data_IF_049961046783
#
_entry.id   IF_049961046783
#
_cell.length_a   1.000
_cell.length_b   1.000
_cell.length_c   1.000
_cell.angle_alpha   90.00
_cell.angle_beta   90.00
_cell.angle_gamma   90.00
#
_symmetry.space_group_name_H-M   'P 1'
#
loop_
_entity.id
_entity.type
_entity.pdbx_description
1 polymer ?
#
# COMPACT_ATOMS: atom_id res chain seq x y z
N UNK A 1 3.55 -10.98 17.24
CA UNK A 1 4.78 -11.54 16.42
C UNK A 1 5.68 -10.50 16.23
N UNK A 2 7.09 -11.17 16.68
CA UNK A 2 8.03 -10.61 16.45
C UNK A 2 7.92 -10.55 14.87
N UNK A 3 8.49 -8.93 14.14
CA UNK A 3 8.38 -8.70 13.38
C UNK A 3 10.23 -9.24 12.76
N UNK A 4 9.82 -9.33 11.19
CA UNK A 4 10.85 -10.23 11.32
C UNK A 4 12.32 -9.70 10.71
N UNK A 5 13.55 -10.49 10.79
CA UNK A 5 14.76 -9.53 10.32
C UNK A 5 14.54 -10.25 8.62
N UNK A 6 14.29 -9.48 7.74
CA UNK A 6 14.63 -9.28 6.07
C UNK A 6 14.39 -10.31 5.29
N UNK A 7 13.54 -11.33 5.65
CA UNK A 7 12.87 -12.49 4.76
C UNK A 7 11.54 -12.89 5.00
N UNK A 8 10.96 -13.00 3.46
CA UNK A 8 10.02 -13.74 3.38
C UNK A 8 9.50 -14.62 4.58
N UNK A 9 10.54 -15.26 4.98
CA UNK A 9 9.75 -16.74 5.58
C UNK A 9 9.12 -16.29 7.04
N UNK A 10 9.84 -14.53 7.78
CA UNK A 10 9.96 -14.34 9.18
C UNK A 10 8.40 -13.43 9.36
N UNK A 11 7.37 -13.11 8.01
CA UNK A 11 5.65 -12.60 8.15
C UNK A 11 6.08 -11.19 7.95
N UNK A 12 7.21 -10.31 7.72
CA UNK A 12 7.33 -9.03 7.76
C UNK A 12 6.07 -8.40 7.69
N UNK A 13 5.69 -8.21 8.76
CA UNK A 13 4.71 -7.32 9.45
C UNK A 13 5.21 -6.35 10.35
N UNK A 14 4.66 -5.18 10.29
CA UNK A 14 5.34 -4.00 11.39
C UNK A 14 3.86 -3.22 11.99
N UNK A 15 4.36 -2.28 13.23
CA UNK A 15 3.24 -1.72 13.50
C UNK A 15 2.94 -0.91 12.42
N UNK A 16 1.46 -0.64 12.25
CA UNK A 16 0.88 0.18 11.39
C UNK A 16 -0.21 0.68 12.23
N UNK A 17 -0.57 2.42 11.80
CA UNK A 17 -1.49 2.96 12.48
C UNK A 17 -2.15 3.64 11.29
N UNK A 18 -3.19 4.23 11.02
CA UNK A 18 -4.48 4.54 10.20
C UNK A 18 -5.89 3.23 10.06
N UNK A 19 -6.24 3.79 8.52
CA UNK A 19 -7.95 2.85 8.72
C UNK A 19 -7.40 1.92 8.23
N UNK A 20 -8.49 1.01 7.66
CA UNK A 20 -8.20 -0.28 7.15
C UNK A 20 -8.55 0.13 5.34
N UNK A 21 -7.95 -0.71 5.00
CA UNK A 21 -7.18 -0.22 3.63
C UNK A 21 -6.47 1.10 3.31
N UNK A 22 -6.11 2.05 4.18
CA UNK A 22 -5.32 3.24 4.25
C UNK A 22 -4.86 3.13 3.07
N UNK A 23 -4.40 4.60 2.39
CA UNK A 23 -3.23 5.03 1.38
C UNK A 23 -2.39 4.72 2.40
N UNK A 24 -1.95 5.53 3.30
CA UNK A 24 -0.73 5.42 4.07
C UNK A 24 -1.44 5.32 5.61
N UNK A 25 -0.19 3.94 5.74
CA UNK A 25 0.01 3.56 6.78
C UNK A 25 1.06 4.06 7.58
N UNK A 26 1.03 4.54 8.82
CA UNK A 26 2.31 5.13 9.87
C UNK A 26 2.58 4.22 10.52
N UNK A 27 4.11 4.48 10.59
CA UNK A 27 4.85 3.17 11.56
C UNK A 27 6.02 3.71 12.21
N UNK A 28 6.82 3.46 13.12
CA UNK A 28 7.84 3.91 13.50
C UNK A 28 8.85 2.95 12.65
N UNK A 29 10.01 4.36 12.58
CA UNK A 29 10.86 3.48 11.71
C UNK A 29 12.24 3.23 12.32
N UNK A 30 12.71 1.96 12.09
CA UNK A 30 14.17 1.26 12.10
C UNK A 30 15.32 1.52 11.33
N UNK A 31 14.85 1.13 10.18
CA UNK A 31 15.60 1.78 8.80
C UNK A 31 15.45 2.41 7.81
N UNK A 32 16.62 3.21 7.58
CA UNK A 32 15.92 4.42 6.49
C UNK A 32 16.13 3.99 5.07
N UNK A 33 15.70 2.98 4.41
CA UNK A 33 16.08 2.82 3.29
C UNK A 33 14.30 2.22 2.44
N UNK A 34 14.54 2.31 0.78
CA UNK A 34 13.51 1.32 0.93
C UNK A 34 13.30 0.01 0.05
N UNK A 35 14.95 -0.41 0.42
CA UNK A 35 15.24 -1.45 -0.36
C UNK A 35 14.74 -2.74 -0.59
N UNK A 36 14.94 -3.56 -1.30
CA UNK A 36 13.90 -5.33 -1.41
C UNK A 36 14.00 -5.99 -0.53
N UNK A 37 12.88 -6.07 0.16
CA UNK A 37 12.52 -7.34 1.64
C UNK A 37 12.99 -6.80 2.84
N UNK A 38 13.31 -5.35 2.73
CA UNK A 38 13.18 -4.18 3.63
C UNK A 38 12.41 -3.41 4.72
N UNK A 39 11.58 -3.93 5.62
CA UNK A 39 10.54 -3.54 6.29
C UNK A 39 10.80 -2.49 6.95
N UNK A 40 9.96 -1.09 6.67
CA UNK A 40 10.35 0.00 7.43
C UNK A 40 10.90 -0.27 9.35
N UNK A 41 10.31 -0.92 9.94
CA UNK A 41 10.40 -1.36 11.76
C UNK A 41 11.21 -3.34 12.10
N UNK A 42 11.81 -3.26 12.57
CA UNK A 42 12.29 -4.49 12.87
C UNK A 42 12.15 -4.87 14.37
N UNK A 43 11.41 -5.71 14.76
CA UNK A 43 11.46 -5.60 16.20
C UNK A 43 12.91 -5.90 16.88
N UNK A 44 13.69 -6.51 16.45
CA UNK A 44 14.91 -6.54 17.00
C UNK A 44 16.15 -5.72 16.79
N UNK A 45 15.97 -4.73 16.16
CA UNK A 45 16.67 -3.38 15.90
C UNK A 45 16.76 -2.54 17.12
N UNK A 46 17.81 -1.91 17.24
CA UNK A 46 18.27 -1.52 18.74
C UNK A 46 17.84 0.09 18.58
N UNK A 47 17.52 0.46 17.91
CA UNK A 47 17.06 1.89 17.15
C UNK A 47 16.24 2.23 16.64
N UNK A 48 15.50 3.72 17.01
CA UNK A 48 14.30 3.79 16.13
C UNK A 48 15.14 4.87 15.28
N UNK A 49 14.29 5.74 14.52
CA UNK A 49 14.98 6.23 13.03
C UNK A 49 14.14 7.22 12.86
N UNK A 50 12.94 7.73 12.99
CA UNK A 50 11.75 8.12 13.13
C UNK A 50 10.53 7.91 13.09
N UNK A 51 9.50 7.96 12.02
CA UNK A 51 8.18 7.75 11.96
C UNK A 51 8.34 8.08 10.80
N UNK A 52 7.46 7.13 9.92
CA UNK A 52 7.34 7.15 8.47
C UNK A 52 6.07 6.68 8.30
N UNK A 53 5.49 7.92 6.98
CA UNK A 53 4.35 7.25 6.21
C UNK A 53 5.09 6.26 5.16
N UNK A 54 3.63 5.01 5.57
CA UNK A 54 4.47 3.79 4.70
C UNK A 54 3.81 3.37 3.64
N UNK A 55 4.04 2.75 2.28
CA UNK A 55 3.24 1.94 1.33
C UNK A 55 4.13 0.43 1.22
N UNK A 56 4.24 -0.18 2.59
CA UNK A 56 4.76 -1.14 2.75
C UNK A 56 3.65 -2.55 3.07
N UNK A 57 3.99 -4.03 1.70
CA UNK A 57 3.01 -4.46 1.81
C UNK A 57 3.05 -5.43 2.93
N UNK A 58 2.27 -5.74 3.89
CA UNK A 58 2.30 -6.81 4.95
C UNK A 58 2.51 -8.33 4.58
N UNK A 59 3.37 -8.76 4.94
CA UNK A 59 3.57 -10.35 5.17
C UNK A 59 4.30 -10.32 3.53
N UNK A 60 5.21 -9.37 2.61
CA UNK A 60 5.35 -9.35 1.32
C UNK A 60 7.36 -9.45 1.35
N UNK A 61 7.85 -9.96 0.50
CA UNK A 61 9.16 -9.12 0.39
C UNK A 61 9.23 -8.48 -1.02
N UNK A 62 8.33 -7.03 -0.86
CA UNK A 62 8.33 -5.93 -1.86
C UNK A 62 9.62 -4.89 -1.25
N UNK A 63 9.42 -3.53 -1.48
CA UNK A 63 10.11 -2.56 -0.89
C UNK A 63 9.39 -2.30 -0.38
N UNK A 64 9.69 -1.28 0.31
CA UNK A 64 8.21 0.25 0.77
C UNK A 64 8.79 1.65 -0.56
N UNK A 65 8.21 2.28 -0.63
CA UNK A 65 8.52 3.36 -1.84
C UNK A 65 7.25 4.37 -1.68
N UNK A 66 7.64 5.72 -1.95
CA UNK A 66 7.36 7.19 -1.91
C UNK A 66 7.12 7.84 -0.53
N UNK A 67 7.99 7.34 0.43
CA UNK A 67 7.90 7.99 1.84
C UNK A 67 8.82 8.90 2.13
N UNK A 68 8.19 9.42 3.36
CA UNK A 68 9.20 10.07 4.26
C UNK A 68 8.95 9.90 5.50
N UNK A 69 9.82 10.55 6.02
CA UNK A 69 9.84 9.60 7.74
C UNK A 69 10.53 11.64 8.29
N UNK A 70 9.85 11.62 9.82
CA UNK A 70 9.69 12.74 10.69
C UNK A 70 10.69 11.95 12.00
N UNK A 71 11.47 12.53 12.75
CA UNK A 71 12.54 12.25 13.48
C UNK A 71 12.14 13.51 14.85
N UNK A 72 11.64 13.42 16.02
CA UNK A 72 11.65 14.82 17.05
C UNK A 72 13.03 14.39 18.02
N UNK A 73 13.57 15.11 18.18
CA UNK A 73 14.95 15.47 18.90
C UNK A 73 15.16 16.38 19.40
N UNK A 74 16.14 16.68 20.80
CA UNK A 74 16.42 18.44 21.40
C UNK A 74 18.07 18.03 21.32
N UNK A 75 18.75 19.26 20.85
CA UNK A 75 20.24 19.50 21.30
C UNK A 75 20.42 21.04 21.01
N UNK A 76 21.44 21.21 21.90
CA UNK A 76 22.20 22.61 21.63
C UNK A 76 22.98 22.66 20.97
N UNK A 77 23.35 21.99 19.74
CA UNK A 77 24.08 21.77 19.17
C UNK A 77 23.67 21.95 17.15
N UNK A 78 22.25 22.19 16.85
CA UNK A 78 21.82 21.87 15.37
C UNK A 78 22.63 22.49 14.58
N UNK A 79 23.48 23.51 14.29
CA UNK A 79 24.39 23.80 13.56
C UNK A 79 25.38 22.89 12.85
N UNK A 80 25.85 21.88 14.28
CA UNK A 80 27.16 21.11 14.17
C UNK A 80 26.66 19.10 14.14
N UNK A 81 25.29 19.49 13.82
CA UNK A 81 24.81 18.12 13.41
C UNK A 81 25.16 17.31 12.89
N UNK A 82 26.11 16.25 12.38
CA UNK A 82 26.94 15.56 11.14
C UNK A 82 25.77 14.39 11.30
N UNK A 83 24.89 13.68 12.14
CA UNK A 83 24.13 12.75 11.21
C UNK A 83 22.83 12.74 11.64
N UNK A 84 22.21 11.92 11.34
CA UNK A 84 20.57 12.11 11.62
C UNK A 84 19.94 11.13 13.21
N UNK A 85 19.38 12.20 13.74
CA UNK A 85 18.99 11.97 15.02
C UNK A 85 18.55 10.88 15.32
N UNK A 86 18.41 9.67 16.01
CA UNK A 86 18.22 8.27 16.32
C UNK A 86 18.24 7.81 18.02
N UNK A 87 17.10 7.88 18.37
CA UNK A 87 16.78 6.90 19.52
C UNK A 87 16.89 5.29 19.88
N UNK A 88 16.62 5.26 21.11
CA UNK A 88 17.32 3.82 21.34
C UNK A 88 15.97 3.35 21.37
N UNK A 89 15.26 1.96 20.83
CA UNK A 89 14.43 1.51 20.66
C UNK A 89 14.44 0.39 22.13
N UNK A 90 13.20 0.63 22.96
CA UNK A 90 12.54 -0.22 24.38
C UNK A 90 11.30 -0.18 24.14
N UNK A 91 10.94 -1.69 24.07
CA UNK A 91 9.97 -2.61 23.61
C UNK A 91 9.23 -2.12 24.92
N UNK A 92 9.76 -1.57 26.44
CA UNK A 92 8.98 -1.83 27.31
C UNK A 92 7.98 -0.27 27.68
N UNK A 93 8.33 0.33 26.63
CA UNK A 93 8.25 1.83 26.67
C UNK A 93 7.33 1.88 25.31
N UNK A 94 7.15 1.31 24.89
CA UNK A 94 6.35 1.08 23.23
C UNK A 94 4.78 0.89 23.58
N UNK A 95 3.80 1.06 22.85
CA UNK A 95 2.43 0.41 22.85
C UNK A 95 1.85 0.65 21.25
N UNK A 96 1.07 -0.47 20.41
CA UNK A 96 0.63 -0.10 18.71
C UNK A 96 -0.63 -0.93 19.34
N UNK A 97 -1.23 -0.33 18.35
CA UNK A 97 -2.56 -0.64 18.28
C UNK A 97 -2.76 -0.22 16.75
N UNK A 98 -4.02 -0.62 16.09
CA UNK A 98 -4.23 0.21 14.87
C UNK A 98 -4.73 0.96 14.57
N UNK A 99 -5.20 1.69 16.20
CA UNK A 99 -5.14 3.17 15.81
C UNK A 99 -4.62 4.02 16.66
N UNK A 100 -3.05 3.28 16.74
CA UNK A 100 -2.40 4.58 17.90
C UNK A 100 -1.08 3.67 18.07
N UNK A 101 -0.01 4.87 17.99
CA UNK A 101 1.15 4.09 18.32
C UNK A 101 1.99 4.79 19.34
N UNK A 102 2.61 4.76 20.55
CA UNK A 102 3.31 5.13 20.85
C UNK A 102 4.97 5.21 21.28
N UNK A 103 6.22 6.08 21.85
CA UNK A 103 7.19 5.26 22.19
C UNK A 103 7.96 7.03 23.36
N UNK A 104 8.40 5.98 24.30
CA UNK A 104 9.25 7.10 24.94
C UNK A 104 10.78 6.97 24.39
N UNK A 105 11.48 8.41 23.80
CA UNK A 105 12.22 8.51 23.12
C UNK A 105 13.91 9.05 24.78
N UNK A 106 14.24 8.26 25.10
CA UNK A 106 15.00 8.15 26.40
C UNK A 106 15.82 9.45 26.03
N UNK A 107 16.77 9.18 25.37
CA UNK A 107 17.97 10.22 24.74
C UNK A 107 17.26 11.26 24.73
N UNK A 108 16.50 12.00 23.92
CA UNK A 108 15.84 13.42 24.46
C UNK A 108 14.77 13.62 24.80
N UNK A 109 14.29 12.74 26.11
CA UNK A 109 13.53 12.74 26.75
C UNK A 109 12.16 13.28 26.30
N UNK A 110 11.44 12.90 25.07
CA UNK A 110 10.33 13.02 23.91
C UNK A 110 9.49 11.88 24.20
N UNK A 111 8.01 12.15 23.98
CA UNK A 111 7.14 11.40 24.24
C UNK A 111 6.62 11.37 22.58
N UNK A 112 6.88 10.69 22.13
CA UNK A 112 6.44 10.71 20.62
C UNK A 112 5.15 9.51 20.34
N UNK A 113 3.60 10.16 19.96
CA UNK A 113 3.05 9.72 19.87
C UNK A 113 2.02 9.73 18.02
N UNK A 114 1.38 8.91 17.60
CA UNK A 114 0.85 8.54 16.13
C UNK A 114 -0.47 7.99 16.20
N UNK A 115 -1.52 8.63 15.68
CA UNK A 115 -2.50 8.19 14.79
C UNK A 115 -3.00 8.59 13.61
N UNK A 116 -3.46 7.78 12.90
CA UNK A 116 -3.64 8.26 11.22
C UNK A 116 -5.45 7.81 11.01
N UNK A 117 -5.75 8.38 10.04
CA UNK A 117 -6.57 8.40 9.04
C UNK A 117 -6.43 7.45 7.87
N UNK A 118 -7.37 7.79 6.73
CA UNK A 118 -7.12 6.94 5.57
C UNK A 118 -6.05 7.05 4.87
N UNK A 119 -5.33 8.84 4.65
CA UNK A 119 -4.41 9.31 4.03
C UNK A 119 -3.26 10.01 4.85
N UNK A 120 -3.99 10.65 5.83
CA UNK A 120 -3.36 11.47 6.96
C UNK A 120 -2.99 10.62 8.57
N UNK A 121 -1.70 11.32 8.94
CA UNK A 121 -1.36 10.98 10.32
C UNK A 121 -1.34 12.49 10.90
N UNK A 122 -1.60 12.12 12.28
CA UNK A 122 -1.14 13.05 13.13
C UNK A 122 -0.78 12.54 14.38
N UNK A 123 0.92 13.46 14.65
CA UNK A 123 1.69 13.58 15.36
C UNK A 123 1.33 14.26 16.69
N UNK A 124 1.69 13.40 17.75
CA UNK A 124 2.19 14.50 19.00
C UNK A 124 3.42 14.22 19.45
N UNK A 125 4.34 15.23 19.45
CA UNK A 125 5.35 15.09 20.06
C UNK A 125 5.28 16.03 21.35
N UNK A 126 5.60 15.19 22.83
CA UNK A 126 5.53 16.00 24.36
C UNK A 126 7.14 15.98 24.79
N UNK A 127 7.77 17.17 24.79
CA UNK A 127 9.47 17.62 24.90
C UNK A 127 9.39 17.84 26.54
N UNK A 128 10.39 17.57 27.42
CA UNK A 128 10.43 17.78 28.50
C UNK A 128 11.06 19.03 28.78
N UNK A 129 11.57 20.15 27.91
CA UNK A 129 12.28 20.90 27.67
C UNK A 129 11.10 22.11 26.94
N UNK A 130 11.27 23.31 27.08
CA UNK A 130 11.13 24.66 25.91
C UNK A 130 12.20 24.94 24.99
N UNK A 131 13.38 24.49 25.70
CA UNK A 131 14.75 24.61 24.67
C UNK A 131 15.42 23.62 23.51
N UNK A 132 15.40 23.78 22.67
CA UNK A 132 16.53 22.94 21.59
C UNK A 132 15.59 21.90 21.28
N UNK A 133 14.34 22.16 20.99
CA UNK A 133 13.31 20.95 20.31
C UNK A 133 12.90 21.25 19.13
N UNK A 134 13.58 20.37 18.10
CA UNK A 134 13.46 20.27 16.68
C UNK A 134 12.87 19.17 15.88
N UNK A 135 12.60 19.17 14.74
CA UNK A 135 11.75 17.47 14.62
C UNK A 135 13.22 17.91 12.65
N UNK A 136 13.47 16.85 12.23
CA UNK A 136 14.05 16.62 11.16
C UNK A 136 13.03 15.85 10.41
N UNK A 137 12.47 16.41 8.83
CA UNK A 137 11.81 15.58 7.97
C UNK A 137 12.78 15.16 6.82
N UNK A 138 12.45 13.68 6.42
CA UNK A 138 13.32 13.62 5.42
C UNK A 138 13.02 12.66 4.43
N UNK A 139 13.25 12.56 3.14
CA UNK A 139 12.59 11.71 1.91
C UNK A 139 13.58 10.49 2.27
N UNK A 140 13.23 9.08 2.19
CA UNK A 140 13.51 8.07 1.88
C UNK A 140 13.38 7.74 0.45
N UNK A 141 14.34 8.17 -0.12
CA UNK A 141 14.97 8.41 -1.51
C UNK A 141 16.08 7.46 -1.80
N UNK A 142 16.16 6.25 -1.93
CA UNK A 142 17.40 5.21 -2.32
C UNK A 142 17.93 6.18 -3.32
N UNK A 143 17.25 6.45 -4.36
CA UNK A 143 17.63 6.94 -5.49
C UNK A 143 18.33 8.40 -5.70
N UNK A 144 18.08 9.78 -4.63
CA UNK A 144 17.89 10.42 -4.14
C UNK A 144 17.55 11.49 -5.40
N UNK A 145 16.01 11.18 -5.56
CA UNK A 145 15.32 11.71 -6.51
C UNK A 145 13.80 12.76 -5.72
N UNK A 146 14.04 12.42 -4.64
CA UNK A 146 12.90 12.79 -4.04
C UNK A 146 13.88 14.51 -3.44
N UNK A 147 12.68 15.15 -2.76
CA UNK A 147 12.96 16.64 -2.37
C UNK A 147 12.07 17.03 -1.46
N UNK A 148 12.36 17.94 -0.53
CA UNK A 148 11.53 18.32 0.69
C UNK A 148 11.98 20.18 0.91
N UNK A 149 11.09 20.71 0.76
CA UNK A 149 11.18 21.80 1.07
C UNK A 149 10.04 23.28 2.36
N UNK A 150 10.57 24.16 2.09
CA UNK A 150 9.29 24.97 2.89
C UNK A 150 9.02 25.70 1.82
N UNK A 151 7.49 25.82 1.93
CA UNK A 151 6.28 26.60 1.43
C UNK A 151 6.10 27.64 2.08
N UNK A 152 6.83 29.12 2.00
CA UNK A 152 6.61 29.81 2.68
C UNK A 152 5.31 30.94 2.50
N UNK A 153 4.28 30.40 1.13
CA UNK A 153 3.31 30.96 1.12
C UNK A 153 2.00 30.42 2.23
N UNK A 154 1.87 28.87 2.50
CA UNK A 154 1.10 28.07 3.02
C UNK A 154 2.00 27.99 4.16
N UNK A 155 2.93 28.46 4.76
CA UNK A 155 3.46 27.94 5.60
C UNK A 155 3.55 26.59 6.09
N UNK A 156 3.76 25.63 5.41
CA UNK A 156 4.13 24.09 5.14
C UNK A 156 5.31 23.40 5.23
N UNK A 157 6.06 22.52 5.07
CA UNK A 157 6.68 21.93 4.92
C UNK A 157 6.02 20.71 3.33
N UNK A 158 6.84 20.89 2.37
CA UNK A 158 6.53 20.17 1.41
C UNK A 158 7.18 19.12 0.68
N UNK A 159 7.25 18.44 0.26
CA UNK A 159 7.74 17.18 -0.88
C UNK A 159 7.24 16.32 -1.26
N UNK A 160 8.00 15.49 -2.59
CA UNK A 160 7.96 14.32 -2.95
C UNK A 160 9.15 13.56 -3.22
N UNK A 161 8.53 11.57 -3.42
CA UNK A 161 9.39 11.17 -3.45
C UNK A 161 9.16 9.87 -4.99
N UNK A 162 9.54 9.99 -5.62
CA UNK A 162 9.46 9.81 -6.79
C UNK A 162 9.37 8.07 -6.65
N UNK A 163 8.36 7.14 -7.00
CA UNK A 163 8.18 6.14 -7.35
C UNK A 163 8.56 5.28 -8.39
N UNK A 164 9.18 4.24 -8.35
CA UNK A 164 10.18 3.14 -9.33
C UNK A 164 9.13 1.91 -9.25
N UNK A 165 9.34 1.48 -10.58
CA UNK A 165 8.79 -0.23 -11.06
C UNK A 165 9.78 -0.79 -10.09
N UNK A 166 8.81 -2.08 -9.55
CA UNK A 166 9.32 -3.38 -8.85
C UNK A 166 8.86 -4.58 -10.51
N UNK A 167 10.04 -6.00 -10.05
CA UNK A 167 9.76 -7.09 -10.44
C UNK A 167 9.56 -6.94 -12.45
N UNK A 168 8.46 -6.91 -13.27
CA UNK A 168 9.24 -6.39 -14.61
C UNK A 168 9.49 -5.07 -15.46
N UNK A 169 10.03 -4.11 -15.40
CA UNK A 169 10.63 -3.20 -15.42
C UNK A 169 11.21 -2.61 -14.25
N UNK A 170 12.30 -3.27 -13.31
CA UNK A 170 12.66 -3.15 -12.02
C UNK A 170 13.48 -2.18 -12.26
N UNK A 171 13.31 -0.87 -11.53
CA UNK A 171 14.23 0.25 -11.30
C UNK A 171 13.76 1.57 -12.54
N UNK A 172 13.09 1.23 -13.11
CA UNK A 172 12.34 2.34 -14.09
C UNK A 172 11.52 2.84 -13.45
N UNK A 173 11.11 4.00 -13.91
CA UNK A 173 10.16 4.79 -13.51
C UNK A 173 8.28 4.28 -13.31
N UNK A 174 8.41 4.92 -12.11
CA UNK A 174 6.55 3.86 -12.09
C UNK A 174 5.58 4.98 -12.95
N UNK A 175 5.86 6.43 -12.70
CA UNK A 175 5.25 7.26 -13.85
C UNK A 175 4.44 8.40 -13.03
N UNK A 176 4.39 7.91 -11.48
CA UNK A 176 4.37 8.85 -10.33
C UNK A 176 5.00 9.25 -9.11
N UNK A 177 4.57 9.88 -7.93
CA UNK A 177 5.59 10.52 -7.05
C UNK A 177 4.47 10.09 -5.66
N UNK A 178 4.80 9.76 -4.39
CA UNK A 178 4.02 10.09 -3.24
C UNK A 178 4.42 11.72 -3.19
N UNK A 179 3.57 12.43 -3.36
CA UNK A 179 3.73 13.65 -2.01
C UNK A 179 3.04 13.61 -0.80
N UNK A 180 3.77 14.75 -0.04
CA UNK A 180 3.44 14.33 1.49
C UNK A 180 3.60 16.07 1.90
N UNK A 181 2.70 16.83 2.52
CA UNK A 181 2.81 17.90 3.01
C UNK A 181 2.87 17.78 5.00
N UNK A 182 3.49 18.60 5.73
CA UNK A 182 3.60 18.37 6.86
C UNK A 182 3.03 19.77 7.40
N UNK A 183 1.84 19.94 8.38
CA UNK A 183 1.54 21.23 8.83
C UNK A 183 2.24 21.00 10.49
N UNK A 184 2.24 22.52 11.05
CA UNK A 184 2.57 22.60 12.14
C UNK A 184 0.99 23.32 13.27
N UNK A 185 0.92 22.57 14.31
CA UNK A 185 0.37 23.45 15.35
C UNK A 185 0.81 24.40 16.06
N UNK A 186 1.97 24.92 16.39
CA UNK A 186 3.06 25.72 16.56
C UNK A 186 4.00 26.67 15.25
N UNK A 187 4.24 27.60 16.05
CA UNK A 187 4.94 28.44 15.00
C UNK A 187 6.27 27.78 15.41
N UNK A 188 7.35 27.54 13.84
CA UNK A 188 8.22 27.29 13.44
C UNK A 188 9.44 27.84 12.78
N UNK A 189 11.01 27.61 12.87
CA UNK A 189 11.50 28.15 12.02
C UNK A 189 12.63 26.87 11.13
N UNK A 190 12.67 27.12 9.90
CA UNK A 190 13.73 26.29 9.23
C UNK A 190 15.02 26.51 9.71
N UNK A 191 15.67 26.11 10.07
CA UNK A 191 17.09 25.86 10.70
C UNK A 191 18.03 25.32 9.90
N UNK A 192 18.02 24.06 8.62
CA UNK A 192 18.54 23.70 8.07
C UNK A 192 17.93 23.23 6.50
N UNK A 193 18.41 23.08 5.81
CA UNK A 193 17.36 22.60 4.61
C UNK A 193 18.42 21.59 3.49
N UNK A 194 18.61 20.61 3.26
CA UNK A 194 19.61 20.09 2.27
C UNK A 194 19.05 19.48 0.87
N UNK A 195 17.68 19.69 0.46
CA UNK A 195 17.01 19.11 -0.25
C UNK A 195 16.24 17.97 -0.09
N UNK A 196 16.80 17.02 0.18
CA UNK A 196 16.73 15.65 0.44
C UNK A 196 15.74 15.68 2.39
N UNK A 197 16.64 16.54 2.87
CA UNK A 197 16.08 16.74 4.70
C UNK A 197 16.21 18.16 5.08
N UNK A 198 15.31 18.39 5.67
CA UNK A 198 14.69 19.50 6.43
C UNK A 198 15.11 19.75 7.87
N UNK A 199 15.30 20.71 8.92
CA UNK A 199 14.71 20.63 10.00
C UNK A 199 14.28 21.89 10.27
N UNK A 200 13.21 21.91 11.48
CA UNK A 200 12.59 23.50 11.67
C UNK A 200 12.92 22.99 13.32
N UNK A 201 13.00 23.96 13.95
CA UNK A 201 13.06 24.28 14.97
C UNK A 201 11.45 25.20 15.62
N UNK A 202 11.29 24.54 17.47
CA UNK A 202 9.88 24.81 18.04
C UNK A 202 10.34 25.26 18.87
N UNK A 203 11.03 26.71 19.22
CA UNK A 203 11.25 27.51 20.21
C UNK A 203 10.43 27.72 21.08
N UNK A 204 9.93 27.33 22.58
CA UNK A 204 9.06 27.93 23.24
C UNK A 204 8.47 27.01 23.58
N UNK A 205 8.23 25.52 22.88
CA UNK A 205 7.10 24.87 22.76
C UNK A 205 7.29 23.16 23.33
N UNK A 206 6.87 23.27 24.61
CA UNK A 206 6.65 21.60 24.86
C UNK A 206 6.30 20.52 24.08
N UNK A 207 4.96 21.02 23.60
CA UNK A 207 4.19 20.04 22.87
C UNK A 207 3.94 20.81 21.23
N UNK A 208 3.84 19.70 20.56
CA UNK A 208 3.42 19.93 18.98
C UNK A 208 3.05 18.90 18.39
N UNK A 209 2.29 19.30 17.68
CA UNK A 209 1.42 18.52 16.79
C UNK A 209 1.93 18.36 15.11
N UNK A 210 1.89 17.91 14.73
CA UNK A 210 2.21 17.60 13.03
C UNK A 210 0.49 17.14 11.99
N UNK A 211 -0.03 17.82 11.63
CA UNK A 211 -0.64 16.78 10.84
C UNK A 211 0.06 16.34 9.37
N UNK A 212 0.14 15.50 9.02
CA UNK A 212 0.74 14.88 7.65
C UNK A 212 0.00 14.35 6.32
N UNK A 213 -0.11 14.77 5.43
CA UNK A 213 -1.36 14.51 4.02
C UNK A 213 -0.25 13.55 3.35
N UNK A 214 -0.77 12.65 2.80
CA UNK A 214 0.38 12.32 1.69
C UNK A 214 -1.00 11.99 0.47
N UNK A 215 -0.60 11.92 -1.09
CA UNK A 215 -1.07 11.78 -2.46
C UNK A 215 -0.46 11.16 -3.50
N UNK A 216 -0.74 10.42 -4.12
CA UNK A 216 -0.17 10.39 -5.30
C UNK A 216 -0.17 10.97 -6.75
N UNK A 217 -0.49 12.42 -6.55
CA UNK A 217 -1.08 12.83 -7.46
C UNK A 217 -0.64 14.53 -7.38
N UNK A 218 -0.39 14.90 -6.24
CA UNK A 218 0.43 16.45 -6.37
C UNK A 218 0.20 16.89 -4.49
N UNK A 219 0.94 17.81 -4.10
CA UNK A 219 0.95 18.05 -2.55
C UNK A 219 -0.38 19.16 -2.28
N UNK A 220 -0.81 19.75 -3.68
CA UNK A 220 -2.18 20.16 -3.46
C UNK A 220 -3.30 19.08 -2.91
N UNK A 221 -3.48 17.71 -3.52
CA UNK A 221 -4.11 17.30 -3.50
C UNK A 221 -3.76 16.54 -1.91
N UNK A 222 -2.39 16.15 -1.61
CA UNK A 222 -2.20 16.06 -0.05
C UNK A 222 -2.38 16.85 1.06
N UNK A 223 -2.27 18.08 0.60
CA UNK A 223 -2.98 18.81 1.39
C UNK A 223 -4.66 19.49 1.70
N UNK A 224 -5.28 18.77 0.44
CA UNK A 224 -6.38 18.88 0.44
C UNK A 224 -7.07 17.61 1.44
N UNK A 225 -6.59 16.46 1.43
CA UNK A 225 -6.65 15.19 2.31
C UNK A 225 -6.76 15.60 3.47
N UNK A 226 -5.53 16.56 4.44
CA UNK A 226 -5.84 16.78 5.78
C UNK A 226 -6.78 17.56 5.99
N UNK A 227 -7.61 18.72 5.04
CA UNK A 227 -8.78 19.33 5.11
C UNK A 227 -9.74 18.53 5.24
N UNK A 228 -10.05 17.36 4.60
CA UNK A 228 -10.98 16.54 4.03
C UNK A 228 -11.08 15.52 5.50
N UNK A 229 -9.33 14.98 6.34
CA UNK A 229 -9.85 13.87 7.34
C UNK A 229 -9.51 14.31 8.26
N UNK A 230 -8.37 15.55 8.28
CA UNK A 230 -8.29 15.88 10.06
C UNK A 230 -8.50 16.95 10.05
N UNK A 231 -10.05 17.56 10.53
CA UNK A 231 -10.95 18.76 10.85
C UNK A 231 -10.47 19.41 11.77
N UNK A 232 -9.36 19.24 12.82
CA UNK A 232 -9.02 19.52 14.28
C UNK A 232 -7.39 19.53 14.49
N UNK A 233 -6.92 19.89 15.24
CA UNK A 233 -5.94 19.46 16.09
C UNK A 233 -6.17 18.72 17.44
N UNK A 234 -7.15 18.22 17.78
CA UNK A 234 -7.91 17.40 18.87
C UNK A 234 -6.96 15.58 18.33
N UNK A 235 -6.36 15.07 18.95
CA UNK A 235 -5.19 14.02 18.65
C UNK A 235 -6.34 13.19 19.34
N UNK A 236 -6.90 13.18 20.52
CA UNK A 236 -7.46 11.96 21.09
C UNK A 236 -8.64 11.87 20.24
N UNK A 237 -9.29 12.64 19.65
CA UNK A 237 -10.84 12.66 18.93
C UNK A 237 -10.28 12.25 17.15
N UNK A 238 -9.20 12.24 16.86
CA UNK A 238 -8.99 11.34 15.58
C UNK A 238 -8.37 9.94 16.35
N UNK A 239 -7.72 9.89 17.07
CA UNK A 239 -7.42 8.29 17.46
C UNK A 239 -8.68 7.40 17.74
N UNK A 240 -9.68 8.09 18.54
CA UNK A 240 -10.88 7.56 19.10
C UNK A 240 -11.72 7.23 17.89
N UNK A 241 -11.93 8.16 16.84
CA UNK A 241 -12.71 7.69 15.62
C UNK A 241 -12.14 6.46 14.39
N UNK A 242 -10.59 6.79 14.59
CA UNK A 242 -10.17 5.61 14.00
C UNK A 242 -10.26 4.31 14.87
N UNK A 243 -10.14 4.45 15.93
CA UNK A 243 -10.34 2.61 17.26
C UNK A 243 -11.97 2.68 16.62
N UNK A 244 -12.48 3.63 16.31
CA UNK A 244 -14.04 3.14 16.27
C UNK A 244 -14.58 2.46 15.32
N UNK A 245 -13.53 2.89 13.75
CA UNK A 245 -13.72 2.36 12.76
C UNK A 245 -12.99 0.84 12.46
N UNK A 246 -11.80 0.35 13.26
CA UNK A 246 -11.21 -0.66 13.54
C UNK A 246 -12.39 -1.33 14.08
N UNK A 247 -12.93 -1.06 15.43
CA UNK A 247 -13.77 -1.77 16.11
C UNK A 247 -15.03 -2.14 15.26
N UNK A 248 -15.63 -1.00 14.41
CA UNK A 248 -16.65 -2.07 13.68
C UNK A 248 -16.54 -2.68 12.62
N UNK A 249 -15.18 -2.45 11.87
CA UNK A 249 -15.11 -3.33 11.09
C UNK A 249 -14.73 -4.55 11.40
N UNK A 250 -13.77 -4.86 12.58
CA UNK A 250 -13.74 -5.87 13.09
C UNK A 250 -14.88 -6.98 13.83
N UNK A 251 -15.53 -5.94 14.52
CA UNK A 251 -16.70 -6.85 15.32
C UNK A 251 -17.71 -6.98 14.37
N UNK A 252 -17.88 -7.23 12.82
CA UNK A 252 -18.56 -7.90 11.28
C UNK A 252 -18.16 -9.54 11.60
N UNK A 253 -17.24 -9.89 12.73
CA UNK A 253 -17.34 -11.58 12.95
C UNK A 253 -17.24 -11.19 14.37
N UNK A 254 -18.73 -11.90 14.78
CA UNK A 254 -18.04 -11.83 16.36
C UNK A 254 -18.49 -13.74 16.62
N UNK A 255 -17.19 -13.76 17.21
CA UNK A 255 -17.39 -15.54 18.05
C UNK A 255 -17.14 -15.14 19.36
N UNK A 256 -17.77 -16.80 19.96
CA UNK A 256 -17.85 -17.13 21.00
C UNK A 256 -17.27 -18.54 21.49
N UNK A 257 -16.77 -18.48 22.41
CA UNK A 257 -15.85 -20.18 23.07
C UNK A 257 -14.36 -19.95 22.37
N UNK A 258 -13.82 -21.04 22.12
CA UNK A 258 -12.73 -20.94 21.78
C UNK A 258 -11.58 -20.35 23.57
N UNK A 259 -10.20 -20.24 23.27
CA UNK A 259 -9.11 -19.60 24.34
C UNK A 259 -9.54 -18.22 23.49
N UNK A 260 -8.22 -17.79 24.92
CA UNK A 260 -7.94 -16.14 24.54
C UNK A 260 -7.05 -15.85 23.10
N UNK A 261 -6.32 -17.23 23.22
CA UNK A 261 -5.43 -16.97 22.05
C UNK A 261 -5.89 -17.32 20.84
N UNK A 262 -6.69 -18.08 21.10
CA UNK A 262 -7.74 -18.45 19.26
C UNK A 262 -8.53 -17.10 18.89
N UNK A 263 -9.08 -16.40 19.56
CA UNK A 263 -9.58 -14.95 19.78
C UNK A 263 -8.58 -14.29 19.12
N UNK A 264 -7.43 -13.70 19.69
CA UNK A 264 -5.93 -13.00 19.39
C UNK A 264 -5.86 -13.48 18.10
N UNK A 265 -5.74 -14.85 17.84
CA UNK A 265 -4.98 -15.31 16.30
C UNK A 265 -6.12 -14.99 15.30
N UNK A 266 -7.20 -15.38 15.59
CA UNK A 266 -8.67 -14.84 14.29
C UNK A 266 -8.78 -13.20 14.26
N UNK A 267 -8.75 -12.47 15.57
CA UNK A 267 -8.43 -11.07 14.99
C UNK A 267 -7.33 -10.39 14.37
N UNK A 268 -6.54 -11.05 15.20
CA UNK A 268 -5.13 -10.58 13.82
C UNK A 268 -4.74 -11.23 12.94
N UNK A 269 -5.54 -12.23 12.53
CA UNK A 269 -5.54 -12.66 11.01
C UNK A 269 -6.81 -11.75 9.89
N UNK A 270 -7.73 -11.44 10.64
CA UNK A 270 -8.97 -10.61 10.38
C UNK A 270 -8.66 -9.15 10.24
N UNK A 271 -7.60 -8.65 10.46
CA UNK A 271 -6.91 -7.40 10.70
C UNK A 271 -5.87 -7.00 9.88
N UNK A 272 -5.28 -8.34 9.21
CA UNK A 272 -4.39 -8.55 8.27
C UNK A 272 -5.10 -8.76 7.01
N UNK A 273 -6.43 -9.37 6.63
CA UNK A 273 -6.90 -9.15 6.04
C UNK A 273 -7.77 -7.74 5.52
N UNK A 274 -6.94 -6.65 6.23
CA UNK A 274 -7.60 -4.90 5.92
C UNK A 274 -6.25 -4.38 5.26
N UNK A 275 -5.46 -4.53 5.67
CA UNK A 275 -4.27 -3.71 5.22
C UNK A 275 -3.89 -3.51 3.38
N UNK A 276 -4.13 -4.89 2.70
CA UNK A 276 -4.29 -4.18 1.35
C UNK A 276 -5.21 -5.23 0.63
N UNK A 277 -5.85 -4.64 -0.65
CA UNK A 277 -5.27 -3.91 -1.37
C UNK A 277 -5.50 -2.60 -0.85
N UNK A 278 -4.87 -1.24 -1.17
CA UNK A 278 -4.97 -0.32 -0.48
C UNK A 278 -5.42 0.44 -1.51
N UNK A 279 -6.50 1.74 -0.62
CA UNK A 279 -7.49 2.91 -1.45
C UNK A 279 -5.78 3.52 -1.93
N UNK A 280 -5.76 3.85 -3.56
CA UNK A 280 -5.12 4.65 -4.17
C UNK A 280 -5.59 5.78 -4.97
N UNK A 281 -6.73 6.32 -4.21
CA UNK A 281 -7.47 7.52 -4.71
C UNK A 281 -7.11 8.85 -3.32
N UNK A 282 -7.05 9.94 -3.95
CA UNK A 282 -7.12 11.22 -3.15
C UNK A 282 -8.58 11.36 -2.33
N UNK A 283 -9.28 11.93 -1.37
CA UNK A 283 -10.64 12.10 -0.83
C UNK A 283 -11.64 12.52 -1.98
N UNK A 284 -11.16 13.64 -2.81
CA UNK A 284 -11.71 13.81 -3.91
C UNK A 284 -11.73 12.69 -5.21
N UNK A 285 -11.75 11.81 -5.51
CA UNK A 285 -11.70 10.44 -6.00
C UNK A 285 -10.12 10.66 -7.08
N UNK A 286 -9.89 11.68 -7.27
CA UNK A 286 -8.35 11.95 -8.06
C UNK A 286 -7.33 10.70 -7.43
N UNK A 287 -7.01 10.04 -8.95
CA UNK A 287 -6.03 9.21 -8.78
C UNK A 287 -4.91 9.34 -10.00
N UNK A 288 -3.94 8.67 -9.97
CA UNK A 288 -2.59 8.48 -10.69
C UNK A 288 -2.96 7.49 -11.72
N UNK A 289 -2.67 7.39 -13.03
CA UNK A 289 -3.37 6.61 -14.22
C UNK A 289 -2.36 5.36 -13.95
N UNK A 290 -3.08 4.19 -14.43
CA UNK A 290 -2.15 3.13 -14.30
C UNK A 290 -1.15 2.61 -15.73
N UNK A 291 -0.03 1.65 -15.11
CA UNK A 291 0.49 1.46 -16.66
C UNK A 291 1.75 2.31 -17.15
N UNK A 292 1.86 3.66 -16.16
CA UNK A 292 3.09 4.57 -16.59
C UNK A 292 2.25 6.04 -17.67
N UNK A 293 0.95 5.51 -17.34
CA UNK A 293 -0.38 7.02 -17.49
C UNK A 293 -0.01 8.00 -16.85
N UNK A 294 0.61 9.12 -17.41
CA UNK A 294 1.01 10.35 -16.05
C UNK A 294 -0.26 11.29 -15.82
N UNK A 295 -1.47 11.31 -16.24
CA UNK A 295 -2.39 11.59 -16.51
C UNK A 295 -3.33 10.94 -15.18
N UNK A 296 -3.97 12.34 -14.21
CA UNK A 296 -4.74 12.36 -13.16
C UNK A 296 -6.09 11.96 -13.62
N UNK A 297 -6.47 10.79 -13.04
CA UNK A 297 -8.15 10.60 -13.05
C UNK A 297 -8.64 10.90 -12.28
N UNK A 298 -10.30 10.63 -12.43
CA UNK A 298 -10.67 10.57 -11.24
C UNK A 298 -12.18 9.09 -11.21
N UNK A 299 -12.11 8.74 -10.03
CA UNK A 299 -13.06 7.66 -9.61
C UNK A 299 -14.51 8.42 -8.93
N UNK A 300 -15.57 8.19 -9.52
CA UNK A 300 -16.67 8.96 -9.47
C UNK A 300 -17.73 8.05 -8.32
N UNK A 301 -18.20 8.08 -6.94
CA UNK A 301 -18.91 6.99 -6.58
C UNK A 301 -18.01 5.93 -5.82
N UNK A 302 -16.79 5.57 -5.89
CA UNK A 302 -15.89 4.78 -5.11
C UNK A 302 -14.77 5.32 -5.47
N UNK A 303 -13.79 4.66 -4.33
CA UNK A 303 -12.16 4.46 -4.15
C UNK A 303 -11.73 3.46 -5.17
N UNK A 304 -10.30 4.01 -5.63
CA UNK A 304 -9.66 3.16 -6.48
C UNK A 304 -8.80 2.59 -5.87
N UNK A 305 -8.36 1.46 -6.07
CA UNK A 305 -7.39 0.59 -5.02
C UNK A 305 -6.20 -0.02 -6.43
N UNK A 306 -5.39 0.33 -5.73
CA UNK A 306 -3.64 -0.75 -5.88
C UNK A 306 -2.85 -1.61 -4.74
N UNK A 307 -1.79 -1.66 -5.59
CA UNK A 307 -0.90 -3.06 -4.64
C UNK A 307 -2.02 -4.34 -4.34
N UNK A 308 -2.12 -4.72 -5.59
CA UNK A 308 -3.05 -6.34 -5.13
C UNK A 308 -1.85 -7.34 -5.29
N UNK A 309 -1.43 -8.34 -4.53
CA UNK A 309 -1.21 -9.31 -4.05
C UNK A 309 -2.46 -10.35 -4.47
N UNK A 310 -2.40 -10.57 -5.87
CA UNK A 310 -3.51 -11.68 -6.22
C UNK A 310 -3.38 -12.89 -6.13
N UNK A 311 -2.29 -13.31 -6.30
CA UNK A 311 -1.89 -14.51 -5.85
C UNK A 311 -2.05 -15.23 -4.75
N UNK A 312 -1.72 -14.50 -3.54
CA UNK A 312 -2.20 -14.46 -2.45
C UNK A 312 -3.53 -14.64 -2.18
N UNK A 313 -4.24 -13.33 -2.41
CA UNK A 313 -5.46 -13.35 -2.15
C UNK A 313 -6.26 -13.43 -2.58
N UNK A 314 -6.80 -14.53 -3.90
CA UNK A 314 -7.78 -14.27 -4.32
C UNK A 314 -8.45 -16.02 -3.81
N UNK A 315 -7.43 -16.85 -3.25
CA UNK A 315 -7.95 -17.76 -2.12
C UNK A 315 -9.05 -17.91 -1.25
N UNK A 316 -8.98 -16.58 -0.24
CA UNK A 316 -9.73 -16.53 1.02
C UNK A 316 -9.86 -14.57 0.93
N UNK A 317 -9.14 -13.78 1.01
CA UNK A 317 -9.46 -12.83 1.09
C UNK A 317 -10.51 -12.14 0.18
N UNK A 318 -10.20 -12.23 -0.91
CA UNK A 318 -11.69 -11.56 -1.70
C UNK A 318 -12.61 -12.26 -1.76
N UNK A 319 -12.75 -13.66 -1.23
CA UNK A 319 -13.93 -14.54 -1.28
C UNK A 319 -14.50 -13.83 0.00
N UNK A 320 -13.91 -13.53 0.96
CA UNK A 320 -14.43 -13.04 2.19
C UNK A 320 -15.16 -11.67 2.52
N UNK A 321 -14.05 -10.89 1.80
CA UNK A 321 -14.68 -9.35 1.44
C UNK A 321 -16.03 -9.01 0.43
N UNK A 322 -16.26 -10.49 -0.13
CA UNK A 322 -17.70 -10.04 -0.77
C UNK A 322 -18.82 -10.30 0.24
N UNK A 323 -18.43 -10.72 1.71
CA UNK A 323 -19.49 -10.85 2.32
C UNK A 323 -19.06 -10.04 3.73
N UNK A 324 -17.94 -9.39 4.01
CA UNK A 324 -17.78 -7.99 5.31
C UNK A 324 -17.71 -6.93 4.31
N UNK A 325 -17.39 -7.17 2.94
CA UNK A 325 -17.21 -6.01 2.48
C UNK A 325 -17.36 -5.30 0.68
N UNK A 326 -18.98 -5.72 0.45
CA UNK A 326 -18.99 -6.22 -0.99
C UNK A 326 -19.16 -4.79 -1.13
N UNK A 327 -19.20 -3.17 -1.27
CA UNK A 327 -19.27 -2.05 -1.08
C UNK A 327 -17.32 -1.88 -1.97
N UNK A 328 -16.65 -2.89 -0.75
CA UNK A 328 -15.31 -2.04 -1.53
C UNK A 328 -14.93 -3.54 -2.03
N UNK A 329 -15.53 -4.39 -2.36
CA UNK A 329 -15.12 -5.59 -3.10
C UNK A 329 -15.74 -5.24 -4.61
N UNK A 330 -16.61 -4.47 -4.89
CA UNK A 330 -17.01 -3.46 -6.23
C UNK A 330 -16.05 -2.89 -6.48
N UNK A 331 -15.93 -1.62 -5.28
CA UNK A 331 -14.77 -0.81 -6.11
C UNK A 331 -13.38 -1.21 -6.12
N UNK A 332 -12.88 -2.40 -5.99
CA UNK A 332 -11.53 -3.09 -6.00
C UNK A 332 -11.85 -3.76 -7.79
N UNK A 333 -12.97 -4.16 -8.11
CA UNK A 333 -13.82 -4.58 -9.54
C UNK A 333 -13.11 -3.57 -10.10
N UNK A 334 -14.23 -2.55 -9.92
CA UNK A 334 -14.03 -1.73 -10.99
C UNK A 334 -12.28 -0.59 -10.86
N UNK A 335 -11.53 -0.84 -10.04
CA UNK A 335 -10.67 -0.31 -10.52
C UNK A 335 -9.57 -1.51 -10.91
N UNK A 336 -9.95 -2.60 -10.85
CA UNK A 336 -8.85 -3.80 -12.16
C UNK A 336 -9.61 -3.28 -13.70
N UNK A 337 -10.89 -3.42 -13.32
CA UNK A 337 -11.35 -3.09 -14.78
C UNK A 337 -10.45 -1.27 -15.41
N UNK A 338 -10.76 -0.57 -14.77
CA UNK A 338 -10.35 1.16 -15.02
C UNK A 338 -8.28 0.52 -15.53
N UNK A 339 -7.80 -0.08 -14.77
CA UNK A 339 -6.49 -0.46 -15.19
C UNK A 339 -6.27 -1.40 -16.61
N UNK A 340 -7.22 -1.89 -16.44
CA UNK A 340 -7.09 -2.94 -17.99
C UNK A 340 -7.58 -1.88 -18.96
N UNK A 341 -8.69 -1.22 -19.06
CA UNK A 341 -8.75 0.11 -20.16
C UNK A 341 -7.62 1.17 -20.03
N UNK A 342 -6.69 1.56 -18.93
CA UNK A 342 -5.47 2.42 -19.70
C UNK A 342 -4.39 2.14 -19.75
N UNK A 343 -4.28 0.28 -19.37
CA UNK A 343 -2.74 -0.55 -19.81
C UNK A 343 -3.55 -1.33 -20.84
N UNK A 344 -4.65 -1.45 -21.25
CA UNK A 344 -4.70 -2.42 -22.64
C UNK A 344 -5.09 -3.81 -22.17
N UNK A 345 -4.62 -4.34 -21.15
CA UNK A 345 -5.19 -5.86 -20.83
C UNK A 345 -5.36 -5.85 -19.24
N UNK A 346 -6.46 -6.58 -18.65
CA UNK A 346 -6.28 -7.00 -17.24
C UNK A 346 -4.78 -7.34 -16.44
N UNK A 347 -4.85 -6.69 -15.73
CA UNK A 347 -3.10 -6.76 -14.61
C UNK A 347 -3.49 -8.06 -14.18
N UNK A 348 -2.50 -8.88 -13.60
CA UNK A 348 -2.33 -9.97 -13.15
C UNK A 348 -1.98 -10.37 -11.77
N UNK A 349 -1.03 -9.43 -11.72
CA UNK A 349 -0.31 -8.87 -10.15
C UNK A 349 0.25 -7.25 -10.14
N UNK A 350 -0.84 -6.59 -10.01
CA UNK A 350 -0.71 -4.49 -10.30
C UNK A 350 0.15 -4.37 -9.16
N UNK A 351 1.35 -3.64 -9.25
CA UNK A 351 1.70 -3.30 -8.39
C UNK A 351 2.33 -1.86 -8.92
N UNK A 352 2.28 -0.63 -7.51
CA UNK A 352 2.21 0.71 -7.60
C UNK A 352 2.49 1.15 -8.86
N UNK A 353 1.19 1.03 -9.32
CA UNK A 353 0.22 1.55 -10.64
C UNK A 353 0.97 0.82 -11.82
N UNK A 354 1.45 -0.29 -11.82
CA UNK A 354 2.14 -1.00 -13.09
C UNK A 354 1.77 -2.46 -13.23
N UNK A 355 2.45 -2.99 -14.39
CA UNK A 355 2.21 -4.57 -14.85
C UNK A 355 3.49 -4.80 -14.13
N UNK A 356 3.48 -5.99 -13.89
CA UNK A 356 4.97 -6.80 -13.11
C UNK A 356 5.13 -8.22 -13.63
N UNK A 357 4.28 -8.65 -14.06
CA UNK A 357 4.60 -10.22 -14.91
C UNK A 357 5.46 -10.97 -13.48
N UNK A 358 5.18 -10.83 -12.50
CA UNK A 358 5.53 -11.49 -11.25
C UNK A 358 4.16 -12.73 -10.70
N UNK A 359 4.37 -13.55 -9.88
CA UNK A 359 3.83 -14.47 -9.34
C UNK A 359 2.92 -15.35 -10.85
N UNK A 360 2.47 -16.28 -10.45
CA UNK A 360 1.53 -17.41 -11.08
C UNK A 360 0.22 -16.94 -11.79
N UNK A 361 -0.48 -17.73 -12.91
CA UNK A 361 -1.82 -17.42 -13.08
C UNK A 361 -2.36 -16.37 -13.28
N UNK A 362 -3.88 -15.79 -13.15
CA UNK A 362 -4.85 -14.79 -13.59
C UNK A 362 -5.69 -14.64 -12.99
N UNK A 363 -5.58 -14.73 -11.75
CA UNK A 363 -6.54 -14.52 -10.73
C UNK A 363 -7.25 -13.50 -10.33
N UNK A 364 -7.16 -12.27 -11.67
CA UNK A 364 -8.28 -11.37 -11.56
C UNK A 364 -9.31 -11.51 -11.92
N UNK A 365 -9.35 -12.75 -12.61
CA UNK A 365 -10.74 -13.48 -13.26
C UNK A 365 -12.03 -14.24 -12.16
N UNK A 366 -10.74 -15.05 -12.02
CA UNK A 366 -11.11 -16.05 -10.31
C UNK A 366 -12.22 -14.72 -9.53
N UNK A 367 -11.33 -13.60 -9.27
CA UNK A 367 -11.72 -12.83 -8.28
C UNK A 367 -13.10 -12.05 -8.70
N UNK A 368 -13.17 -11.26 -9.56
CA UNK A 368 -14.26 -11.32 -10.56
C UNK A 368 -15.65 -11.76 -10.83
N UNK A 369 -15.23 -13.46 -11.05
CA UNK A 369 -15.96 -13.86 -11.83
C UNK A 369 -16.91 -14.76 -10.38
N UNK A 370 -15.88 -15.08 -9.09
CA UNK A 370 -16.58 -15.52 -7.94
C UNK A 370 -17.24 -14.36 -7.11
N UNK A 371 -16.88 -12.89 -7.09
CA UNK A 371 -17.84 -11.88 -6.74
C UNK A 371 -19.07 -11.33 -7.51
N UNK A 372 -19.54 -11.45 -9.13
CA UNK A 372 -20.70 -11.54 -9.85
C UNK A 372 -21.29 -12.70 -9.60
N UNK A 373 -20.76 -14.04 -9.21
CA UNK A 373 -21.39 -15.20 -9.02
C UNK A 373 -22.18 -15.52 -7.40
N UNK A 374 -21.28 -14.26 -6.40
CA UNK A 374 -21.90 -14.25 -5.56
C UNK A 374 -23.03 -12.85 -5.31
N UNK A 375 -23.17 -11.86 -6.49
CA UNK A 375 -24.73 -11.23 -6.28
C UNK A 375 -23.78 -9.35 -6.31
N UNK A 376 -22.77 -9.31 -6.81
CA UNK A 376 -21.86 -8.30 -6.80
C UNK A 376 -21.87 -7.74 -8.20
N UNK A 377 -22.82 -7.00 -9.01
CA UNK A 377 -22.75 -6.87 -10.01
C UNK A 377 -22.77 -5.54 -11.22
N UNK A 378 -22.56 -4.41 -9.73
CA UNK A 378 -22.30 -3.12 -10.36
C UNK A 378 -21.46 -2.66 -10.88
N UNK A 379 -21.04 -3.17 -11.59
CA UNK A 379 -19.60 -2.75 -13.03
C UNK A 379 -20.30 -3.33 -14.28
N UNK A 380 -18.79 -2.67 -15.33
CA UNK A 380 -19.15 -3.04 -16.37
C UNK A 380 -18.75 -4.41 -16.89
N UNK A 381 -19.74 -5.35 -16.98
CA UNK A 381 -19.43 -6.81 -17.14
C UNK A 381 -18.87 -7.14 -18.69
N UNK A 382 -19.28 -6.28 -19.20
CA UNK A 382 -18.74 -6.35 -21.12
C UNK A 382 -17.31 -6.02 -20.56
N UNK A 383 -17.18 -4.97 -20.19
CA UNK A 383 -15.16 -4.17 -20.10
C UNK A 383 -14.32 -5.59 -19.43
N UNK A 384 -15.02 -6.28 -18.43
CA UNK A 384 -14.84 -7.31 -17.34
C UNK A 384 -14.46 -8.50 -18.43
N UNK A 385 -15.35 -8.95 -19.08
CA UNK A 385 -15.35 -10.45 -19.69
C UNK A 385 -14.35 -9.99 -21.26
N UNK A 386 -14.20 -8.67 -21.42
CA UNK A 386 -13.59 -8.81 -22.72
C UNK A 386 -12.09 -8.65 -22.31
N UNK A 387 -11.44 -8.09 -21.33
CA UNK A 387 -10.34 -7.93 -20.74
C UNK A 387 -9.51 -9.27 -20.24
N UNK A 388 -10.31 -9.97 -19.55
CA UNK A 388 -10.39 -11.28 -18.76
C UNK A 388 -10.15 -12.34 -20.02
N UNK A 389 -11.38 -12.26 -20.95
CA UNK A 389 -11.23 -13.40 -22.28
C UNK A 389 -9.75 -12.89 -22.96
N UNK A 390 -9.61 -11.51 -23.07
CA UNK A 390 -8.29 -10.84 -23.92
C UNK A 390 -6.96 -11.78 -23.61
N UNK A 391 -6.72 -11.76 -21.92
CA UNK A 391 -6.04 -12.47 -21.14
C UNK A 391 -5.93 -13.62 -21.42
N UNK A 392 -6.60 -14.42 -21.22
CA UNK A 392 -6.97 -15.99 -22.02
C UNK A 392 -6.67 -16.59 -22.90
N UNK A 393 -6.55 -15.82 -24.24
CA UNK A 393 -7.06 -16.40 -25.78
C UNK A 393 -5.83 -15.39 -26.55
N UNK A 394 -5.65 -14.25 -26.21
CA UNK A 394 -5.18 -13.26 -26.87
C UNK A 394 -3.46 -12.97 -26.62
N UNK A 395 -2.54 -12.84 -27.49
CA UNK A 395 -1.18 -12.49 -27.12
C UNK A 395 -0.55 -10.70 -27.49
N UNK A 396 -0.08 -10.58 -26.39
CA UNK A 396 0.14 -9.04 -26.37
C UNK A 396 1.29 -8.99 -27.66
N UNK A 397 1.55 -8.07 -28.01
CA UNK A 397 2.88 -7.42 -28.92
C UNK A 397 4.00 -7.45 -28.14
N UNK A 398 5.43 -7.72 -28.63
CA UNK A 398 6.59 -8.33 -28.09
C UNK A 398 6.89 -6.85 -27.12
N UNK A 399 6.69 -5.66 -27.79
CA UNK A 399 6.49 -4.36 -26.26
C UNK A 399 5.72 -4.88 -25.56
N UNK A 400 4.38 -5.09 -25.41
CA UNK A 400 3.33 -5.38 -24.32
C UNK A 400 4.03 -6.63 -23.31
N UNK A 401 4.28 -7.67 -23.94
CA UNK A 401 4.79 -8.60 -23.48
C UNK A 401 6.06 -8.61 -22.24
N UNK A 402 7.16 -7.57 -23.16
CA UNK A 402 8.20 -7.36 -22.14
C UNK A 402 7.73 -6.33 -21.09
N UNK A 403 6.77 -5.64 -21.38
CA UNK A 403 6.18 -4.86 -20.28
C UNK A 403 5.35 -5.33 -19.02
N UNK A 404 5.26 -6.77 -19.13
CA UNK A 404 4.33 -7.62 -17.99
C UNK A 404 2.80 -7.82 -18.64
N UNK A 405 2.57 -7.10 -19.58
CA UNK A 405 1.22 -7.65 -20.01
C UNK A 405 0.77 -9.40 -20.72
N UNK A 406 -0.65 -9.91 -20.47
CA UNK A 406 -1.02 -10.97 -20.95
C UNK A 406 -0.71 -11.66 -20.20
N UNK A 407 -0.92 -13.00 -20.44
CA UNK A 407 -0.66 -14.65 -19.87
C UNK A 407 1.17 -14.89 -20.04
N UNK A 408 2.04 -15.48 -19.33
CA UNK A 408 3.07 -15.88 -19.64
C UNK A 408 3.16 -17.46 -20.12
N UNK A 409 3.82 -18.21 -21.38
CA UNK A 409 4.20 -19.37 -21.80
C UNK A 409 2.27 -19.70 -22.30
N UNK A 410 1.74 -18.53 -22.67
CA UNK A 410 0.34 -18.87 -22.96
C UNK A 410 0.26 -19.60 -24.52
N UNK A 411 0.77 -19.81 -25.81
CA UNK A 411 1.65 -19.64 -26.96
C UNK A 411 1.66 -22.02 -26.43
N UNK A 412 2.17 -22.25 -25.59
CA UNK A 412 2.44 -23.43 -25.22
C UNK A 412 1.14 -24.06 -24.49
N UNK A 413 0.47 -23.21 -23.61
CA UNK A 413 -0.77 -23.52 -22.95
C UNK A 413 -2.00 -23.75 -23.98
N UNK A 414 -1.72 -23.19 -24.86
CA UNK A 414 -2.71 -23.19 -25.70
C UNK A 414 -2.69 -24.03 -26.76
N UNK A 415 -1.40 -24.71 -27.01
CA UNK A 415 -1.22 -25.55 -27.95
C UNK A 415 -1.25 -27.00 -27.36
N UNK A 416 -0.97 -26.99 -26.55
CA UNK A 416 -0.88 -28.58 -25.50
C UNK A 416 -1.93 -28.56 -24.21
N UNK A 417 -2.14 -27.75 -23.96
CA UNK A 417 -3.31 -27.90 -23.13
C UNK A 417 -2.62 -27.65 -21.49
N UNK A 418 -1.10 -27.84 -21.54
CA UNK A 418 -0.69 -27.29 -20.38
C UNK A 418 0.89 -27.02 -21.06
N UNK A 419 1.54 -26.38 -19.80
CA UNK A 419 3.20 -25.53 -20.24
C UNK A 419 4.14 -26.62 -19.76
N UNK A 420 4.63 -27.15 -21.19
CA UNK A 420 6.03 -28.24 -20.93
C UNK A 420 6.92 -27.50 -19.90
N UNK A 421 7.88 -29.08 -19.22
CA UNK A 421 8.94 -28.23 -18.79
C UNK A 421 10.14 -27.66 -19.52
N UNK A 422 9.98 -27.92 -20.74
CA UNK A 422 11.04 -27.29 -21.60
C UNK A 422 10.80 -25.64 -22.13
N UNK A 423 9.57 -25.42 -21.92
CA UNK A 423 8.93 -23.77 -21.99
C UNK A 423 10.08 -22.65 -20.96
N UNK A 424 10.52 -22.13 -21.48
CA UNK A 424 11.60 -21.03 -21.05
C UNK A 424 10.67 -20.09 -20.13
N UNK A 425 9.47 -19.98 -20.21
CA UNK A 425 8.55 -18.52 -19.62
C UNK A 425 9.09 -17.70 -19.63
N UNK A 426 9.66 -17.31 -20.89
CA UNK A 426 9.87 -15.91 -21.30
C UNK A 426 9.28 -14.66 -20.56
N UNK A 427 10.24 -13.36 -20.23
CA UNK A 427 10.24 -12.27 -20.16
C UNK A 427 8.62 -12.65 -18.13
N UNK A 428 8.85 -13.19 -17.71
CA UNK A 428 8.37 -13.64 -16.64
C UNK A 428 9.31 -13.71 -15.25
N UNK A 429 9.11 -12.75 -13.71
CA UNK A 429 9.51 -13.04 -12.72
C UNK A 429 9.89 -14.30 -12.34
N UNK A 430 8.87 -15.46 -12.72
CA UNK A 430 8.79 -16.92 -11.87
C UNK A 430 8.81 -17.54 -13.58
N UNK A 431 10.41 -18.59 -13.32
CA UNK A 431 10.20 -18.87 -14.93
C UNK A 431 10.45 -20.39 -14.89
N UNK A 432 10.58 -21.40 -13.44
CA UNK A 432 10.65 -22.54 -13.12
C UNK A 432 8.92 -23.59 -13.01
N UNK A 433 7.81 -22.42 -12.84
CA UNK A 433 6.45 -22.77 -12.37
C UNK A 433 5.86 -23.37 -13.52
N UNK A 434 6.62 -24.55 -14.41
CA UNK A 434 5.77 -24.21 -15.59
C UNK A 434 3.97 -25.81 -15.31
N UNK A 435 4.26 -26.42 -14.12
CA UNK A 435 3.07 -27.11 -13.89
C UNK A 435 2.48 -26.64 -12.91
N UNK A 436 2.78 -25.93 -11.67
CA UNK A 436 1.69 -24.52 -11.52
C UNK A 436 0.87 -23.73 -12.23
N UNK A 437 1.68 -23.01 -12.89
CA UNK A 437 1.14 -22.46 -14.24
C UNK A 437 -0.04 -22.62 -14.79
N UNK A 438 0.23 -24.10 -15.36
CA UNK A 438 -0.85 -24.90 -16.20
C UNK A 438 -1.91 -25.43 -15.06
N UNK A 439 -1.33 -25.18 -13.96
CA UNK A 439 -3.49 -25.22 -12.91
C UNK A 439 -3.70 -24.06 -12.47
N UNK A 440 -2.85 -23.35 -12.44
CA UNK A 440 -3.55 -21.83 -11.79
C UNK A 440 -4.34 -21.24 -13.27
N UNK A 441 -3.47 -21.29 -14.51
CA UNK A 441 -4.44 -20.97 -15.45
C UNK A 441 -6.02 -21.87 -16.07
N UNK A 442 -6.05 -23.12 -15.39
CA UNK A 442 -6.82 -23.97 -15.73
C UNK A 442 -7.99 -23.60 -14.94
N UNK A 443 -7.49 -22.97 -13.40
CA UNK A 443 -8.37 -22.88 -12.42
C UNK A 443 -9.46 -21.77 -13.21
N UNK A 444 -8.42 -20.57 -13.42
CA UNK A 444 -9.00 -19.09 -13.84
C UNK A 444 -9.55 -19.58 -15.62
N UNK A 445 -9.18 -20.34 -16.10
CA UNK A 445 -9.69 -20.33 -17.07
C UNK A 445 -11.51 -21.00 -17.13
N UNK A 446 -11.72 -21.94 -16.13
CA UNK A 446 -13.00 -22.75 -15.02
C UNK A 446 -13.46 -21.54 -14.49
N UNK A 447 -12.94 -20.08 -13.88
CA UNK A 447 -13.94 -19.13 -13.50
C UNK A 447 -14.09 -18.14 -14.59
N UNK A 448 -13.45 -17.75 -15.41
CA UNK A 448 -13.88 -17.44 -16.77
C UNK A 448 -14.79 -18.23 -17.53
N UNK A 449 -15.16 -19.32 -17.49
CA UNK A 449 -16.52 -19.76 -17.97
C UNK A 449 -17.60 -20.11 -17.33
N UNK A 450 -17.05 -19.70 -15.50
CA UNK A 450 -18.57 -19.52 -15.40
C UNK A 450 -19.41 -18.29 -15.36
N UNK A 451 -18.34 -16.90 -15.32
CA UNK A 451 -18.85 -15.92 -15.59
C UNK A 451 -19.36 -15.71 -17.12
N UNK A 452 -18.71 -16.08 -17.78
CA UNK A 452 -19.38 -16.43 -19.41
C UNK A 452 -21.18 -17.06 -19.38
N UNK A 453 -21.18 -17.99 -18.59
CA UNK A 453 -22.39 -18.63 -18.34
C UNK A 453 -23.32 -18.17 -17.78
N UNK A 454 -22.75 -17.45 -16.37
CA UNK A 454 -23.72 -16.78 -15.47
C UNK A 454 -24.08 -15.60 -16.41
N UNK A 455 -23.60 -15.28 -17.41
CA UNK A 455 -23.58 -13.45 -18.66
C UNK A 455 -24.95 -14.62 -19.60
N UNK A 456 -25.37 -15.63 -19.70
CA UNK A 456 -25.94 -16.32 -21.13
C UNK A 456 -25.06 -16.48 -22.48
N UNK A 457 -23.48 -16.11 -21.69
CA UNK A 457 -22.72 -16.15 -23.42
C UNK A 457 -22.30 -17.87 -23.34
N UNK A 458 -23.03 -18.64 -22.91
CA UNK A 458 -22.85 -20.25 -22.78
C UNK A 458 -21.79 -21.13 -24.10
N UNK A 459 -22.36 -20.41 -24.86
CA UNK A 459 -22.42 -20.88 -26.70
C UNK A 459 -21.18 -20.75 -27.04
N UNK A 460 -20.55 -19.11 -26.69
CA UNK A 460 -19.20 -19.33 -27.32
C UNK A 460 -17.96 -19.58 -26.62
N UNK A 461 -17.81 -19.95 -24.89
CA UNK A 461 -16.74 -20.39 -24.65
C UNK A 461 -16.71 -21.40 -23.71
N UNK A 462 -17.83 -21.94 -23.55
CA UNK A 462 -17.98 -23.66 -23.02
C UNK A 462 -17.62 -24.06 -23.97
N UNK A 463 -17.33 -24.12 -25.32
CA UNK A 463 -16.76 -25.41 -26.33
C UNK A 463 -15.22 -24.64 -25.97
N UNK A 464 -14.69 -23.88 -25.91
CA UNK A 464 -13.40 -23.68 -26.00
C UNK A 464 -12.64 -23.85 -24.79
N UNK A 465 -13.50 -23.30 -23.63
CA UNK A 465 -12.96 -23.67 -22.74
C UNK A 465 -13.19 -25.26 -21.95
N UNK A 466 -14.07 -25.94 -22.22
CA UNK A 466 -14.30 -27.47 -22.34
C UNK A 466 -13.38 -28.02 -22.75
N UNK A 467 -12.89 -27.81 -23.85
CA UNK A 467 -11.82 -28.72 -24.77
C UNK A 467 -10.56 -28.32 -24.32
N UNK A 468 -10.39 -28.17 -22.87
CA UNK A 468 -9.03 -28.25 -22.16
C UNK A 468 -9.08 -29.12 -20.97
N UNK A 469 -10.22 -29.44 -20.64
CA UNK A 469 -10.32 -30.14 -19.83
C UNK A 469 -10.52 -31.91 -19.73
#
# INVERSE_FOLDING_TARGET
>A
KRHGEGSEQKGQTYPTVGCPFGMTQWTPETRTTEAKCVVPYYYNDKFITGFRGSHWMDGSCTQDYGTATIMPFTTNQVDTLSHFPVARLNHQKETSSPAYYTIQLDEYNIKAEVTGSTRCGLFRFSFASEKGNYLQIRVNSDKKKGKVWFDAQKNEIVGYNPVFRIYQGWGQPAGFSDWFVFRFDKPFTVVKSGGQDLIVSFAGQKNVQVQVGSSFTSADAAHNNIETEIKSWNFDQLRKETEDIWNQTLNKIQVKGGTKDDRIKLYTALYHCYLVPRIASDADGSYQGFAQDTLIHKAVGFDYYDDFSMWDTYRTLHPIMTFLEPKRSLDMIKSMILKAEQGGWMPIFPKWGNYTAAMIGDHVSTMIADAYLRGITGFDTEKAWKYMRQNAFDHPTEAEYKDGKGRRALTSYLKYGYIPLEDPVAEAFHKKEQVSRTLEYALDDYALAQFAKSRSEERRVGKECRSRW
#
